data_IF_468423582119
#
_entry.id   IF_468423582119
#
_cell.length_a   1.000
_cell.length_b   1.000
_cell.length_c   1.000
_cell.angle_alpha   90.00
_cell.angle_beta   90.00
_cell.angle_gamma   90.00
#
_symmetry.space_group_name_H-M   'P 1'
#
loop_
_entity.id
_entity.type
_entity.pdbx_description
1 polymer ?
#
# COMPACT_ATOMS: atom_id res chain seq x y z
N UNK A 1 -14.48 7.28 -12.64
CA UNK A 1 -14.13 8.41 -13.10
C UNK A 1 -14.25 8.60 -14.73
N UNK A 2 -14.96 9.68 -15.38
CA UNK A 2 -15.94 9.91 -16.39
C UNK A 2 -14.52 10.26 -17.39
N UNK A 3 -13.49 10.82 -16.76
CA UNK A 3 -12.16 11.47 -17.33
C UNK A 3 -11.48 10.17 -17.89
N UNK A 4 -11.46 9.09 -17.13
CA UNK A 4 -10.18 7.97 -17.41
C UNK A 4 -8.63 8.66 -17.20
N UNK A 5 -8.71 9.71 -17.03
CA UNK A 5 -6.90 10.25 -16.88
C UNK A 5 -6.40 10.09 -15.19
N UNK A 6 -7.35 10.11 -14.26
CA UNK A 6 -6.80 10.49 -12.83
C UNK A 6 -6.17 9.33 -11.93
N UNK A 7 -6.19 8.10 -12.31
CA UNK A 7 -5.22 6.68 -11.82
C UNK A 7 -4.22 6.97 -12.57
N UNK A 8 -4.64 7.82 -13.88
CA UNK A 8 -3.33 6.91 -14.98
C UNK A 8 -2.67 8.20 -14.83
N UNK A 9 -2.54 9.61 -14.37
CA UNK A 9 -1.76 10.64 -14.23
C UNK A 9 -1.28 10.31 -12.81
N UNK A 10 -2.32 10.07 -11.86
CA UNK A 10 -1.29 10.19 -10.32
C UNK A 10 -0.09 9.00 -10.29
N UNK A 11 -0.39 7.61 -11.06
CA UNK A 11 0.45 6.81 -11.37
C UNK A 11 1.49 6.90 -12.03
N UNK A 12 1.65 7.65 -12.93
CA UNK A 12 2.63 8.74 -13.47
C UNK A 12 2.99 9.65 -12.69
N UNK A 13 2.76 10.22 -12.16
CA UNK A 13 3.35 11.77 -11.05
C UNK A 13 3.98 10.41 -10.05
N UNK A 14 3.82 9.08 -9.57
CA UNK A 14 3.89 8.82 -8.66
C UNK A 14 5.97 7.86 -9.30
N UNK A 15 5.66 7.23 -10.11
CA UNK A 15 6.51 6.67 -10.76
C UNK A 15 7.43 7.73 -10.87
N UNK A 16 6.92 9.24 -11.50
CA UNK A 16 8.56 10.07 -11.97
C UNK A 16 9.10 10.39 -10.91
N UNK A 17 8.21 10.38 -9.38
CA UNK A 17 9.41 10.62 -7.98
C UNK A 17 9.79 9.77 -7.16
N UNK A 18 10.43 8.43 -8.61
CA UNK A 18 10.99 7.29 -8.29
C UNK A 18 10.07 6.26 -7.46
N UNK A 19 9.23 6.08 -6.95
CA UNK A 19 8.37 5.17 -6.63
C UNK A 19 7.13 4.08 -7.63
N UNK A 20 7.58 3.23 -7.18
CA UNK A 20 6.49 1.93 -7.98
C UNK A 20 5.13 2.46 -7.58
N UNK A 21 4.52 2.32 -8.93
CA UNK A 21 3.05 2.58 -9.23
C UNK A 21 2.92 1.58 -10.07
N UNK A 22 1.43 1.25 -10.08
CA UNK A 22 0.80 0.24 -11.26
C UNK A 22 1.01 0.80 -12.58
N UNK A 23 1.23 0.09 -13.50
CA UNK A 23 1.32 0.49 -15.01
C UNK A 23 -0.01 0.55 -15.27
N UNK A 24 -0.15 1.20 -16.72
CA UNK A 24 -1.71 1.89 -16.79
C UNK A 24 -1.79 1.63 -18.42
N UNK A 25 -2.73 1.14 -19.17
CA UNK A 25 -2.76 1.14 -20.29
C UNK A 25 -3.84 1.25 -20.82
N UNK A 26 -4.69 2.29 -22.10
CA UNK A 26 -6.05 2.53 -22.35
C UNK A 26 -5.65 1.52 -23.28
N UNK A 27 -7.26 0.51 -23.03
CA UNK A 27 -7.47 -0.71 -24.02
C UNK A 27 -9.39 -0.60 -24.44
N UNK A 28 -9.83 -0.76 -25.36
CA UNK A 28 -10.68 -0.96 -25.89
C UNK A 28 -11.50 -1.71 -25.41
N UNK A 29 -12.78 -1.74 -24.79
CA UNK A 29 -12.84 -3.93 -24.58
C UNK A 29 -14.28 -3.98 -25.25
N UNK A 30 -14.23 -5.18 -25.79
CA UNK A 30 -15.12 -6.24 -26.58
C UNK A 30 -15.68 -7.30 -25.60
N UNK A 31 -17.00 -6.88 -25.42
CA UNK A 31 -17.19 -8.87 -24.81
C UNK A 31 -18.45 -9.17 -25.61
N UNK A 32 -18.18 -10.81 -26.06
CA UNK A 32 -19.11 -11.32 -26.79
C UNK A 32 -19.68 -10.90 -28.30
N UNK A 33 -18.59 -9.61 -28.48
CA UNK A 33 -19.05 -9.08 -29.75
C UNK A 33 -19.42 -7.97 -29.32
N UNK A 34 -19.86 -7.09 -28.35
CA UNK A 34 -19.99 -5.94 -27.92
C UNK A 34 -19.04 -5.40 -27.32
N UNK A 35 -19.08 -3.77 -28.36
CA UNK A 35 -18.63 -3.12 -27.90
C UNK A 35 -18.63 -2.22 -26.54
N UNK A 36 -18.01 -2.34 -25.47
CA UNK A 36 -18.31 -1.43 -24.20
C UNK A 36 -17.65 -0.45 -24.09
N UNK A 37 -16.64 0.34 -24.71
CA UNK A 37 -15.98 1.40 -24.73
C UNK A 37 -14.60 1.90 -24.54
N UNK A 38 -14.09 2.40 -24.18
CA UNK A 38 -12.79 2.68 -23.88
C UNK A 38 -12.88 2.53 -21.75
N UNK A 39 -11.15 1.89 -21.68
CA UNK A 39 -11.18 1.42 -20.30
C UNK A 39 -9.74 1.82 -19.87
N UNK A 40 -9.33 2.02 -18.95
CA UNK A 40 -7.98 1.70 -17.74
C UNK A 40 -7.74 0.82 -17.52
N UNK A 41 -6.70 -0.32 -18.17
CA UNK A 41 -5.90 -1.46 -18.07
C UNK A 41 -5.08 -1.23 -16.74
N UNK A 42 -5.11 -1.85 -15.49
CA UNK A 42 -3.76 -1.36 -14.85
C UNK A 42 -3.26 -2.63 -14.40
N UNK A 43 -2.32 -2.69 -13.68
CA UNK A 43 -1.36 -3.53 -12.90
C UNK A 43 -2.19 -3.86 -11.48
N UNK A 44 -2.68 -5.27 -10.85
CA UNK A 44 -2.71 -5.39 -9.70
C UNK A 44 -1.22 -4.65 -9.01
N UNK A 45 -1.72 -4.26 -7.64
CA UNK A 45 -0.30 -4.38 -6.45
C UNK A 45 0.14 -5.56 -6.32
N UNK A 46 1.67 -6.08 -6.18
CA UNK A 46 1.77 -7.40 -6.40
C UNK A 46 3.22 -7.13 -5.88
N UNK A 47 3.86 -8.33 -5.02
CA UNK A 47 5.34 -8.40 -4.78
C UNK A 47 6.26 -9.33 -5.85
N UNK A 48 6.79 -8.15 -6.36
CA UNK A 48 7.70 -8.85 -7.25
C UNK A 48 8.84 -7.75 -7.84
N UNK A 49 9.73 -8.33 -8.58
CA UNK A 49 11.06 -7.30 -8.51
C UNK A 49 10.86 -5.89 -9.51
N UNK A 50 9.90 -6.16 -10.37
CA UNK A 50 9.51 -4.92 -10.98
C UNK A 50 7.85 -4.08 -10.76
N UNK A 51 7.10 -4.49 -9.94
CA UNK A 51 6.49 -3.98 -8.81
C UNK A 51 6.96 -3.65 -7.36
N UNK A 52 5.97 -3.98 -6.25
CA UNK A 52 6.66 -3.46 -4.87
C UNK A 52 7.77 -5.00 -4.64
N UNK A 53 8.74 -4.16 -4.79
CA UNK A 53 10.24 -4.72 -4.67
C UNK A 53 10.51 -5.50 -3.26
N UNK A 54 10.28 -6.07 -2.27
CA UNK A 54 9.81 -6.90 -1.16
C UNK A 54 10.47 -8.45 -0.74
N UNK A 55 11.16 -9.07 -0.42
CA UNK A 55 11.45 -10.04 -0.12
C UNK A 55 10.54 -11.02 0.99
N UNK A 56 8.99 -11.39 -0.07
CA UNK A 56 8.26 -12.27 0.19
C UNK A 56 7.75 -13.01 1.50
N UNK A 57 7.54 -12.25 2.67
CA UNK A 57 7.66 -13.36 3.80
C UNK A 57 6.65 -14.78 3.78
N UNK A 58 7.34 -15.88 3.94
CA UNK A 58 6.23 -16.98 3.96
C UNK A 58 6.10 -17.19 5.73
N UNK A 59 4.83 -18.32 5.33
CA UNK A 59 4.50 -18.78 6.59
C UNK A 59 5.71 -19.59 7.47
N UNK A 60 6.40 -19.47 7.62
CA UNK A 60 7.73 -20.14 8.55
C UNK A 60 8.66 -18.96 9.29
N UNK A 61 7.98 -17.90 8.19
CA UNK A 61 9.20 -16.26 8.77
C UNK A 61 8.24 -16.20 10.10
N UNK A 62 8.65 -16.20 11.54
CA UNK A 62 8.00 -15.91 12.52
C UNK A 62 8.71 -15.50 13.51
N UNK A 63 10.02 -15.78 13.37
CA UNK A 63 10.92 -14.99 13.82
C UNK A 63 12.26 -13.85 13.28
N UNK A 64 12.70 -13.51 14.51
CA UNK A 64 13.90 -12.65 14.19
C UNK A 64 15.04 -13.28 12.99
N UNK A 65 15.69 -12.61 11.64
CA UNK A 65 15.26 -11.71 11.63
C UNK A 65 14.50 -11.41 10.32
N UNK A 66 13.68 -12.71 9.77
CA UNK A 66 12.96 -13.00 8.90
C UNK A 66 11.34 -12.10 9.01
N UNK A 67 10.71 -12.37 10.12
CA UNK A 67 9.77 -11.54 10.58
C UNK A 67 9.64 -9.91 10.16
N UNK A 68 10.87 -9.25 10.38
CA UNK A 68 11.34 -7.80 9.94
C UNK A 68 10.23 -7.14 9.08
N UNK A 69 9.94 -8.51 7.83
CA UNK A 69 9.07 -7.30 6.51
C UNK A 69 9.12 -8.35 5.36
N UNK A 70 9.00 -7.92 4.22
CA UNK A 70 8.85 -8.78 2.79
C UNK A 70 7.26 -8.77 2.93
N UNK A 71 6.13 -7.40 3.68
CA UNK A 71 5.21 -7.51 3.45
C UNK A 71 4.12 -6.43 3.23
N UNK A 72 3.24 -6.28 2.61
CA UNK A 72 2.19 -5.34 1.79
C UNK A 72 0.74 -5.44 3.01
N UNK A 73 0.38 -4.38 3.66
CA UNK A 73 -0.50 -3.70 4.29
C UNK A 73 -1.64 -2.54 4.06
N UNK A 74 -2.46 -2.72 4.00
CA UNK A 74 -3.36 -1.55 3.63
C UNK A 74 -4.74 -1.36 4.73
N UNK A 75 -4.84 -0.17 4.85
CA UNK A 75 -6.11 0.68 4.77
C UNK A 75 -7.05 0.45 4.27
N UNK A 76 -8.53 -0.02 4.01
CA UNK A 76 -9.06 -0.35 3.59
C UNK A 76 -10.66 -0.74 4.14
N UNK A 77 -11.81 -0.61 2.94
CA UNK A 77 -13.41 -1.25 3.52
C UNK A 77 -12.99 -2.52 3.18
N UNK A 78 -13.27 -3.59 3.98
CA UNK A 78 -13.28 -5.10 3.94
C UNK A 78 -14.73 -5.54 3.16
N UNK A 79 -15.26 -4.83 2.36
CA UNK A 79 -16.20 -4.70 1.61
C UNK A 79 -15.89 -5.97 0.21
N UNK A 80 -14.94 -6.71 0.11
CA UNK A 80 -14.78 -7.78 -0.62
C UNK A 80 -14.43 -8.88 0.27
N UNK A 81 -14.90 -8.60 1.27
CA UNK A 81 -15.02 -9.78 2.63
C UNK A 81 -13.46 -10.56 3.27
N UNK A 82 -12.27 -9.82 2.87
CA UNK A 82 -11.47 -9.70 3.13
C UNK A 82 -11.30 -9.44 5.02
N UNK A 83 -10.82 -10.28 5.57
CA UNK A 83 -10.61 -10.55 6.95
C UNK A 83 -9.75 -8.85 7.61
N UNK A 84 -10.33 -8.50 8.61
CA UNK A 84 -9.69 -7.50 9.14
C UNK A 84 -7.96 -7.91 9.96
N UNK A 85 -6.98 -7.47 9.56
CA UNK A 85 -5.75 -7.99 10.13
C UNK A 85 -5.63 -7.10 11.82
N UNK A 86 -5.89 -6.05 11.94
CA UNK A 86 -5.96 -5.14 12.79
C UNK A 86 -6.71 -3.92 12.93
N UNK A 87 -6.67 -3.15 14.04
CA UNK A 87 -7.36 -1.99 13.84
C UNK A 87 -6.42 -0.60 14.58
N UNK A 88 -6.43 0.56 13.99
CA UNK A 88 -5.64 1.14 14.53
C UNK A 88 -6.46 2.79 14.80
N UNK A 89 -7.05 2.82 15.89
CA UNK A 89 -8.33 3.55 16.14
C UNK A 89 -9.66 3.24 15.42
N UNK A 90 -10.13 3.99 14.38
CA UNK A 90 -11.28 3.46 13.72
C UNK A 90 -11.16 2.98 11.99
N UNK A 91 -9.66 2.93 12.14
CA UNK A 91 -9.16 2.66 10.68
C UNK A 91 -8.53 0.73 10.88
N UNK A 92 -9.60 0.23 9.61
CA UNK A 92 -9.18 -1.41 9.18
C UNK A 92 -7.98 -1.31 8.86
N UNK A 93 -6.88 -2.52 9.01
CA UNK A 93 -6.21 -2.67 8.50
C UNK A 93 -6.11 -4.33 7.95
N UNK A 94 -6.05 -4.62 6.47
CA UNK A 94 -6.02 -5.70 5.65
C UNK A 94 -4.62 -6.24 5.08
N UNK A 95 -4.47 -7.40 5.36
CA UNK A 95 -2.89 -7.69 4.80
C UNK A 95 -3.26 -8.04 3.26
N UNK A 96 -1.93 -7.80 2.34
CA UNK A 96 -2.33 -8.20 0.81
C UNK A 96 -1.18 -8.92 0.64
N UNK A 97 -0.29 -8.94 1.63
CA UNK A 97 0.88 -10.17 1.87
C UNK A 97 1.42 -10.05 2.74
N UNK A 98 1.80 -10.98 3.77
CA UNK A 98 1.04 -12.54 2.87
C UNK A 98 -0.78 -12.17 3.05
N UNK A 99 -0.95 -13.24 1.76
CA UNK A 99 -2.51 -13.02 1.94
C UNK A 99 -2.96 -13.77 3.42
N UNK A 100 -4.61 -13.31 3.70
CA UNK A 100 -4.82 -13.58 4.71
C UNK A 100 -4.96 -14.63 5.44
N UNK A 101 -5.23 -15.94 4.30
CA UNK A 101 -5.46 -17.52 4.59
C UNK A 101 -3.92 -17.84 5.38
N UNK A 102 -2.63 -16.90 4.97
CA UNK A 102 -1.48 -17.74 5.26
C UNK A 102 -0.97 -16.74 5.99
N UNK A 103 -1.47 -15.35 6.52
CA UNK A 103 -0.88 -14.87 7.61
C UNK A 103 -1.02 -15.47 8.56
N UNK A 104 0.12 -15.73 9.90
CA UNK A 104 0.71 -16.45 11.32
C UNK A 104 0.09 -15.21 12.04
N UNK A 105 -0.17 -15.52 13.17
CA UNK A 105 -0.98 -14.89 14.59
C UNK A 105 0.49 -13.91 15.19
N UNK A 106 1.66 -14.44 14.82
CA UNK A 106 3.27 -13.61 15.43
C UNK A 106 3.49 -12.93 14.02
N UNK A 107 2.72 -12.74 13.07
CA UNK A 107 3.11 -12.01 11.96
C UNK A 107 2.28 -10.80 11.80
N UNK A 108 0.99 -11.30 11.85
CA UNK A 108 -0.16 -10.25 12.49
C UNK A 108 0.21 -9.40 13.21
N UNK A 109 0.73 -9.93 14.35
CA UNK A 109 1.07 -9.15 15.84
C UNK A 109 2.13 -8.46 15.57
N UNK A 110 3.40 -8.73 14.41
CA UNK A 110 4.54 -8.25 14.23
C UNK A 110 4.27 -6.90 13.44
N UNK A 111 3.47 -7.13 12.73
CA UNK A 111 3.23 -5.87 12.11
C UNK A 111 2.28 -5.24 12.66
N UNK A 112 1.11 -5.54 12.94
CA UNK A 112 0.30 -4.22 13.86
C UNK A 112 1.57 -3.71 15.27
N UNK A 113 2.43 -4.50 15.62
CA UNK A 113 3.39 -3.67 16.70
C UNK A 113 4.18 -2.20 15.87
N UNK A 114 5.08 -3.21 14.57
CA UNK A 114 5.53 -1.86 13.65
C UNK A 114 4.34 -0.48 13.72
N UNK A 115 3.25 -0.80 13.35
CA UNK A 115 2.79 0.59 12.82
C UNK A 115 2.06 1.45 14.21
N UNK A 116 1.24 0.41 15.61
CA UNK A 116 1.88 1.43 16.94
C UNK A 116 2.66 2.19 17.19
N UNK A 117 4.22 1.64 17.12
CA UNK A 117 5.66 1.99 16.94
C UNK A 117 5.47 2.84 16.07
N UNK A 118 5.17 3.13 14.94
CA UNK A 118 5.08 4.52 13.93
C UNK A 118 4.38 5.18 14.85
N UNK A 119 2.98 5.21 14.71
CA UNK A 119 1.82 6.29 16.02
C UNK A 119 2.37 6.92 17.20
N UNK A 120 3.11 6.15 17.33
CA UNK A 120 3.62 6.68 19.17
C UNK A 120 4.58 7.82 19.00
N UNK A 121 5.94 6.91 17.66
CA UNK A 121 6.92 8.04 17.34
C UNK A 121 6.41 8.93 16.88
N UNK A 122 5.42 9.08 16.34
CA UNK A 122 4.91 9.89 15.34
C UNK A 122 4.44 11.53 16.01
N UNK A 123 4.02 11.21 17.57
CA UNK A 123 3.76 12.39 18.80
C UNK A 123 4.94 12.78 19.34
N UNK A 124 6.37 11.94 18.61
CA UNK A 124 7.49 12.13 19.68
C UNK A 124 8.10 13.14 19.73
N UNK A 125 8.83 14.54 20.39
CA UNK A 125 9.41 15.67 20.21
C UNK A 125 10.95 14.83 19.72
N UNK A 126 10.97 13.99 19.93
CA UNK A 126 12.62 13.49 19.68
C UNK A 126 12.41 12.88 17.99
N UNK A 127 13.54 13.48 17.12
CA UNK A 127 13.67 13.64 15.88
C UNK A 127 14.66 13.08 15.03
N UNK A 128 15.80 12.68 15.92
CA UNK A 128 16.69 11.85 16.00
C UNK A 128 16.36 10.98 16.23
N UNK A 129 15.68 9.97 16.97
CA UNK A 129 15.78 8.55 17.24
C UNK A 129 14.00 8.00 17.04
N UNK A 130 13.26 9.29 16.81
CA UNK A 130 11.56 9.14 16.64
C UNK A 130 11.26 8.24 15.55
N UNK A 131 10.26 8.39 14.44
CA UNK A 131 9.24 7.92 13.34
C UNK A 131 10.78 7.80 12.24
N UNK A 132 11.50 8.62 12.23
CA UNK A 132 13.02 8.61 10.85
C UNK A 132 13.51 7.25 11.20
N UNK A 133 13.27 6.53 12.17
CA UNK A 133 13.95 5.12 12.50
C UNK A 133 13.07 4.32 11.76
N UNK A 134 11.82 4.38 11.89
CA UNK A 134 10.80 3.27 11.55
C UNK A 134 10.35 3.65 10.19
N UNK A 135 10.16 4.71 9.77
CA UNK A 135 9.37 4.98 8.10
C UNK A 135 10.29 5.37 7.30
N UNK A 136 10.19 5.08 6.19
CA UNK A 136 11.18 5.86 4.80
C UNK A 136 10.27 6.81 4.90
N UNK A 137 10.52 8.29 4.96
CA UNK A 137 9.85 9.75 5.00
C UNK A 137 10.43 10.24 3.65
N UNK A 138 10.86 10.00 3.04
CA UNK A 138 10.57 10.71 1.12
C UNK A 138 9.32 9.75 0.91
N UNK A 139 8.95 8.41 1.50
CA UNK A 139 7.92 7.82 0.62
C UNK A 139 6.74 7.89 1.44
N UNK A 140 7.13 8.53 2.14
CA UNK A 140 5.47 9.22 2.75
C UNK A 140 5.47 10.29 2.33
N UNK A 141 6.23 11.25 2.07
CA UNK A 141 6.44 12.61 1.93
C UNK A 141 5.79 12.75 0.18
N UNK A 142 6.28 11.98 -0.51
CA UNK A 142 5.91 11.65 -2.21
C UNK A 142 4.10 11.00 -2.02
N UNK A 143 4.19 9.95 -1.32
CA UNK A 143 2.59 9.56 -1.08
C UNK A 143 1.31 10.63 -0.86
N UNK A 144 1.84 11.67 0.19
CA UNK A 144 0.92 12.86 0.44
C UNK A 144 1.07 13.41 -0.58
N UNK A 145 2.26 14.15 -1.56
CA UNK A 145 1.74 14.97 -2.33
C UNK A 145 1.11 14.61 -3.88
N UNK A 146 1.57 12.89 -3.82
CA UNK A 146 0.00 12.71 -5.07
C UNK A 146 -1.09 12.84 -4.51
N UNK A 147 -1.45 12.32 -3.56
CA UNK A 147 -2.72 12.48 -2.92
C UNK A 147 -3.20 13.50 -2.96
N UNK A 148 -3.18 14.63 -2.38
CA UNK A 148 -3.10 16.02 -2.23
C UNK A 148 -3.52 16.46 -3.61
N UNK A 149 -2.62 16.63 -4.24
CA UNK A 149 -2.16 17.44 -5.85
C UNK A 149 -3.39 16.96 -6.36
N UNK A 150 -4.13 15.73 -6.48
CA UNK A 150 -4.81 14.30 -6.60
C UNK A 150 -6.59 14.70 -6.14
N UNK A 151 -6.21 15.22 -5.24
CA UNK A 151 -7.37 15.63 -4.27
C UNK A 151 -7.78 14.35 -4.18
N UNK A 152 -7.71 13.04 -3.83
CA UNK A 152 -8.01 11.62 -3.56
C UNK A 152 -9.28 11.98 -2.33
N UNK A 153 -10.27 11.77 -2.31
CA UNK A 153 -10.72 12.21 -1.13
C UNK A 153 -10.80 10.99 -0.14
N UNK A 154 -10.37 9.45 -0.55
CA UNK A 154 -10.91 8.41 0.30
C UNK A 154 -9.26 7.65 0.87
N UNK A 155 -8.22 8.63 0.48
CA UNK A 155 -7.17 8.62 1.06
C UNK A 155 -6.93 8.58 2.39
N UNK A 156 -5.83 8.02 3.30
CA UNK A 156 -5.69 7.92 4.23
C UNK A 156 -6.72 6.66 4.98
N UNK A 157 -7.89 6.43 4.76
CA UNK A 157 -8.74 5.93 5.80
C UNK A 157 -9.14 4.57 4.69
N UNK A 158 -9.07 4.82 3.58
CA UNK A 158 -9.82 3.38 2.53
C UNK A 158 -8.18 3.56 1.37
N UNK A 159 -7.95 2.49 0.78
CA UNK A 159 -7.19 2.32 -0.56
C UNK A 159 -5.84 2.80 -0.63
N UNK A 160 -5.13 2.81 0.98
CA UNK A 160 -4.29 3.12 1.17
C UNK A 160 -3.22 2.22 1.79
N UNK A 161 -2.27 1.96 0.89
CA UNK A 161 -1.17 0.71 0.80
C UNK A 161 0.10 1.27 1.92
N UNK A 162 0.82 0.06 2.38
CA UNK A 162 2.06 0.19 3.06
C UNK A 162 2.77 -1.02 2.71
N UNK A 163 3.82 -0.82 2.78
CA UNK A 163 5.05 -1.97 2.49
C UNK A 163 6.15 -1.72 3.43
N UNK A 164 6.57 -3.05 3.45
CA UNK A 164 8.30 -3.08 3.86
C UNK A 164 8.96 -4.15 3.76
N UNK A 165 10.29 -3.72 3.13
CA UNK A 165 11.34 -4.64 3.11
C UNK A 165 11.87 -5.66 4.17
N UNK A 166 12.21 -6.92 4.25
CA UNK A 166 13.43 -7.37 5.52
C UNK A 166 14.34 -6.48 5.89
N UNK A 167 14.32 -6.38 7.36
CA UNK A 167 15.41 -5.09 8.03
C UNK A 167 15.46 -4.01 7.35
N UNK A 168 14.47 -3.40 6.75
CA UNK A 168 13.88 -2.19 5.86
C UNK A 168 13.15 -1.37 7.00
N UNK A 169 12.80 0.12 6.25
CA UNK A 169 11.33 0.65 6.94
C UNK A 169 10.64 1.01 6.26
N UNK A 170 9.44 0.98 7.16
CA UNK A 170 7.94 1.24 6.82
C UNK A 170 7.69 2.05 5.58
N UNK A 171 7.32 1.82 4.55
CA UNK A 171 6.94 2.91 3.25
C UNK A 171 5.19 3.12 2.96
N UNK A 172 5.09 4.52 2.73
CA UNK A 172 3.92 4.51 2.25
C UNK A 172 3.84 4.20 0.80
N UNK A 173 2.25 3.50 0.02
CA UNK A 173 2.43 3.40 -1.18
C UNK A 173 2.40 2.15 -1.69
N UNK A 174 2.39 1.40 -2.79
CA UNK A 174 2.09 2.41 -4.06
C UNK A 174 0.90 3.07 -3.26
N UNK A 175 0.66 4.29 -4.27
CA UNK A 175 -0.27 4.72 -4.40
C UNK A 175 -1.82 4.37 -5.19
N UNK A 176 -2.77 4.49 -5.12
CA UNK A 176 -4.30 3.28 -5.83
C UNK A 176 -5.57 4.06 -5.65
N UNK A 177 -6.55 4.07 -6.62
CA UNK A 177 -7.92 4.39 -6.33
C UNK A 177 -7.90 5.50 -6.55
N UNK A 178 -7.50 6.64 -7.66
CA UNK A 178 -7.67 7.84 -7.89
C UNK A 178 -8.81 7.83 -8.41
N UNK A 179 -10.05 7.14 -8.64
CA UNK A 179 -11.25 7.10 -9.80
C UNK A 179 -12.17 7.90 -8.88
N UNK A 180 -12.24 8.65 -8.13
CA UNK A 180 -13.86 9.35 -7.50
C UNK A 180 -13.73 10.71 -7.88
#
# INVERSE_FOLDING_TARGET
DPSLVRDYLAYYMSRELGNYASKTEYCEVVINGDYKGLYVFQEKIKSNENRVNVLKIEATDNALPNITGGYITKADKTTGGDPVAFWMDETKFVHDLPKPENATPEQTQYIEAEFNRMEDHAYDDDLEDGYRTIIDVPSFVDFMLVNELCSNADVYQSSTFFHKDRGGKLRAGPVWDFNQ
#
